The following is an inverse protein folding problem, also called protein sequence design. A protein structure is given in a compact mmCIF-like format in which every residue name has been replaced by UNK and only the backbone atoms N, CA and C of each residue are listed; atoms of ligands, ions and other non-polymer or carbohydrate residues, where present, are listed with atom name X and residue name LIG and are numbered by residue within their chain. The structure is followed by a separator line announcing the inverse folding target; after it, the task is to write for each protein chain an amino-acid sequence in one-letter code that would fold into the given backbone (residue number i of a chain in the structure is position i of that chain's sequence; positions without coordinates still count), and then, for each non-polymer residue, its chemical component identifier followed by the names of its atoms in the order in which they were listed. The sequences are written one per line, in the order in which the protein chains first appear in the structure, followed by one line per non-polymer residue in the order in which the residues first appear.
data_IF_877984629657
#
_entry.id   IF_877984629657
#
_cell.length_a   1.000
_cell.length_b   1.000
_cell.length_c   1.000
_cell.angle_alpha   90.00
_cell.angle_beta   90.00
_cell.angle_gamma   90.00
#
_symmetry.space_group_name_H-M   'P 1'
#
loop_
_entity.id
_entity.type
_entity.pdbx_description
1 polymer ?
#
# COMPACT_ATOMS: atom_id res chain seq x y z
N UNK A 1 -24.58 -8.25 20.35
CA UNK A 1 -23.51 -7.18 20.52
C UNK A 1 -23.22 -6.64 19.33
N UNK A 2 -22.88 -4.89 19.16
CA UNK A 2 -22.07 -4.49 18.08
C UNK A 2 -20.77 -4.49 18.72
N UNK A 3 -19.93 -4.89 17.57
CA UNK A 3 -18.32 -4.93 17.31
C UNK A 3 -18.08 -3.72 17.22
N UNK A 4 -17.16 -2.77 17.91
CA UNK A 4 -16.30 -1.52 17.61
C UNK A 4 -15.43 -2.07 17.24
N UNK A 5 -14.68 -1.91 15.48
CA UNK A 5 -13.64 -2.21 14.95
C UNK A 5 -12.45 -0.72 14.65
N UNK A 6 -11.63 -0.64 15.34
CA UNK A 6 -10.68 0.73 15.11
C UNK A 6 -9.51 0.19 13.94
N UNK A 7 -9.62 0.98 12.81
CA UNK A 7 -8.84 0.45 12.07
C UNK A 7 -8.33 1.87 11.58
N UNK A 8 -6.59 1.85 12.61
CA UNK A 8 -5.55 3.42 12.12
C UNK A 8 -4.98 3.05 10.59
N UNK A 9 -5.06 3.79 9.79
CA UNK A 9 -5.10 4.33 8.45
C UNK A 9 -3.71 4.96 8.08
N UNK A 10 -3.61 5.49 6.91
CA UNK A 10 -3.40 6.99 6.63
C UNK A 10 -3.72 7.39 4.88
N UNK A 11 -4.43 8.16 4.98
CA UNK A 11 -4.49 8.62 3.91
C UNK A 11 -3.91 9.31 2.79
N UNK A 12 -2.59 10.12 3.11
CA UNK A 12 -1.35 10.90 3.37
C UNK A 12 0.07 10.58 3.03
N UNK A 13 0.10 8.98 3.12
CA UNK A 13 1.29 8.21 2.39
C UNK A 13 1.30 7.53 1.44
N UNK A 14 0.86 8.47 0.26
CA UNK A 14 0.50 7.37 -0.87
C UNK A 14 -0.78 6.86 -0.64
N UNK A 15 -2.02 6.25 -1.68
CA UNK A 15 -3.04 5.58 -1.54
C UNK A 15 -3.17 3.99 -1.67
N UNK A 16 -1.60 3.34 -0.84
CA UNK A 16 -1.95 2.14 -0.72
C UNK A 16 -2.39 1.96 0.77
N UNK A 17 -2.20 2.06 1.93
CA UNK A 17 -2.66 1.69 2.95
C UNK A 17 -4.23 2.20 2.99
N UNK A 18 -4.72 3.37 1.76
CA UNK A 18 -6.29 3.65 2.45
C UNK A 18 -6.94 2.37 0.93
N UNK A 19 -6.20 1.95 0.01
CA UNK A 19 -6.76 1.03 -0.79
C UNK A 19 -6.79 0.12 -0.13
N UNK A 20 -6.18 -0.45 1.19
CA UNK A 20 -5.83 -2.08 1.79
C UNK A 20 -7.45 -1.57 2.52
N UNK A 21 -7.38 -0.15 3.45
CA UNK A 21 -8.67 0.06 4.15
C UNK A 21 -9.97 -0.19 3.52
N UNK A 22 -9.99 0.56 2.64
CA UNK A 22 -11.26 0.84 1.74
C UNK A 22 -11.89 -0.39 1.06
N UNK A 23 -10.67 -1.68 0.72
CA UNK A 23 -11.36 -3.03 0.31
C UNK A 23 -11.87 -3.89 1.75
N UNK A 24 -11.02 -3.59 2.99
CA UNK A 24 -11.75 -4.41 4.23
C UNK A 24 -12.85 -3.27 4.87
N UNK A 25 -13.16 -2.87 4.42
CA UNK A 25 -14.26 -1.37 4.93
C UNK A 25 -15.55 -1.76 3.60
N UNK A 26 -14.95 -1.97 2.29
CA UNK A 26 -16.52 -2.91 1.80
C UNK A 26 -16.68 -4.07 1.99
N UNK A 27 -16.15 -5.23 2.72
CA UNK A 27 -16.31 -6.11 3.27
C UNK A 27 -17.12 -5.92 4.52
N UNK A 28 -16.86 -5.94 5.72
CA UNK A 28 -17.06 -4.92 7.14
C UNK A 28 -18.55 -4.36 6.80
N UNK A 29 -19.25 -3.58 6.07
CA UNK A 29 -20.21 -3.13 5.37
C UNK A 29 -20.93 -4.38 5.09
N UNK A 30 -20.69 -5.29 5.21
CA UNK A 30 -22.04 -6.60 5.48
C UNK A 30 -21.97 -6.98 6.24
N UNK A 31 -21.61 -6.80 7.33
CA UNK A 31 -21.78 -7.02 8.99
C UNK A 31 -22.67 -6.13 9.49
N UNK A 32 -23.93 -5.76 9.55
CA UNK A 32 -24.95 -4.97 10.31
C UNK A 32 -24.67 -4.92 11.90
N UNK A 33 -23.89 -6.16 12.17
CA UNK A 33 -23.61 -6.09 14.00
C UNK A 33 -21.71 -5.65 14.62
N UNK A 34 -21.29 -4.97 12.76
CA UNK A 34 -19.74 -4.46 13.39
C UNK A 34 -19.95 -2.85 13.30
N UNK A 35 -19.51 -1.72 14.15
CA UNK A 35 -19.20 -0.48 13.53
C UNK A 35 -18.07 -0.54 13.27
N UNK A 36 -17.38 0.39 12.20
CA UNK A 36 -16.01 0.15 11.79
C UNK A 36 -16.12 1.42 11.83
N UNK A 37 -14.67 1.88 12.45
CA UNK A 37 -14.38 3.58 12.97
C UNK A 37 -12.37 3.38 11.80
N UNK A 38 -12.54 4.01 10.93
CA UNK A 38 -11.31 4.60 10.13
C UNK A 38 -11.01 5.74 10.79
N UNK A 39 -9.42 5.45 10.92
CA UNK A 39 -8.83 6.89 11.37
C UNK A 39 -7.40 7.11 10.98
N UNK A 40 -7.22 7.78 10.35
CA UNK A 40 -5.91 8.38 9.77
C UNK A 40 -4.67 8.87 10.97
N UNK A 41 -3.67 7.80 10.91
CA UNK A 41 -2.99 7.99 12.24
C UNK A 41 -2.17 9.13 12.50
N UNK A 42 -1.94 9.81 11.18
CA UNK A 42 -1.25 11.29 11.10
C UNK A 42 -1.89 12.11 11.79
N UNK A 43 -3.18 11.93 11.54
CA UNK A 43 -4.23 12.94 12.24
C UNK A 43 -3.99 13.15 13.96
N UNK A 44 -3.77 11.94 14.39
CA UNK A 44 -3.36 11.66 16.06
C UNK A 44 -2.20 12.73 16.56
N UNK A 45 -1.43 12.81 15.83
CA UNK A 45 -0.37 13.91 15.70
C UNK A 45 -0.90 15.33 15.54
N UNK A 46 -1.65 15.57 15.27
CA UNK A 46 -2.41 16.85 14.86
C UNK A 46 -1.63 17.16 13.74
N UNK A 47 -1.68 19.04 13.88
CA UNK A 47 -1.09 19.85 12.19
C UNK A 47 0.28 19.25 11.90
N UNK A 48 0.95 18.83 13.08
CA UNK A 48 2.69 18.44 12.80
C UNK A 48 2.71 16.95 12.01
N UNK A 49 1.69 16.05 12.44
CA UNK A 49 1.86 14.81 11.74
C UNK A 49 0.86 14.63 10.60
N UNK A 50 0.24 15.60 10.17
CA UNK A 50 -0.49 15.89 8.89
C UNK A 50 0.56 16.53 7.95
N UNK A 51 1.54 17.77 8.00
CA UNK A 51 2.21 18.10 7.90
C UNK A 51 3.13 16.71 7.07
N UNK A 52 4.00 15.63 7.93
CA UNK A 52 4.88 14.74 7.72
C UNK A 52 3.70 14.09 6.65
N UNK A 53 2.37 13.72 6.72
CA UNK A 53 2.25 13.01 5.96
C UNK A 53 1.63 13.26 4.40
N UNK A 54 1.64 14.64 4.51
CA UNK A 54 2.10 15.19 3.28
C UNK A 54 3.17 15.40 2.99
N UNK A 55 4.56 15.38 3.72
CA UNK A 55 5.96 15.51 2.41
C UNK A 55 5.77 14.12 2.01
N UNK A 56 5.26 12.94 2.07
CA UNK A 56 5.50 11.83 1.75
C UNK A 56 5.51 11.27 -0.01
N UNK A 57 4.82 12.17 -0.63
CA UNK A 57 4.60 12.13 -2.12
C UNK A 57 5.78 13.48 -2.66
N UNK A 58 5.70 14.56 -1.93
CA UNK A 58 6.43 15.42 -2.36
C UNK A 58 8.28 14.26 -2.65
N UNK A 59 8.77 13.81 -1.46
CA UNK A 59 9.83 13.27 -1.15
C UNK A 59 9.74 12.28 -1.97
N UNK A 60 9.07 10.91 -1.67
CA UNK A 60 9.49 9.74 -2.54
C UNK A 60 9.35 9.91 -4.01
N UNK A 61 8.79 11.23 -4.93
CA UNK A 61 8.99 11.62 -5.62
C UNK A 61 10.33 12.52 -6.35
N UNK A 62 10.91 13.33 -5.44
CA UNK A 62 12.11 14.42 -5.98
C UNK A 62 12.66 14.23 -4.77
N UNK A 63 12.81 13.68 -4.03
CA UNK A 63 14.46 13.05 -3.14
C UNK A 63 14.29 11.88 -2.54
N UNK A 64 15.02 11.11 -3.43
CA UNK A 64 14.65 9.55 -3.26
C UNK A 64 15.83 8.96 -1.87
N UNK A 65 16.30 9.93 -2.39
CA UNK A 65 18.03 9.88 -1.09
C UNK A 65 17.74 9.79 0.36
N UNK A 66 16.66 10.76 0.53
CA UNK A 66 16.06 11.46 1.30
C UNK A 66 15.29 10.06 1.99
N UNK A 67 14.40 9.54 1.04
CA UNK A 67 13.43 8.33 1.59
C UNK A 67 14.38 7.61 1.77
N UNK A 68 15.00 7.06 1.25
CA UNK A 68 16.04 6.24 1.27
C UNK A 68 17.16 6.22 2.94
N UNK A 69 17.37 7.18 3.18
CA UNK A 69 17.73 7.73 4.64
C UNK A 69 17.06 7.15 5.91
N UNK A 70 15.58 7.75 5.54
CA UNK A 70 14.65 7.35 6.38
C UNK A 70 13.90 5.89 6.56
N UNK A 71 14.47 5.87 5.69
CA UNK A 71 13.98 3.58 5.20
C UNK A 71 14.97 3.17 6.19
N UNK A 72 16.42 3.06 5.86
CA UNK A 72 17.70 2.88 6.69
C UNK A 72 17.31 3.66 8.37
N UNK A 73 17.07 4.30 8.55
CA UNK A 73 16.53 4.87 10.29
C UNK A 73 15.58 3.81 10.37
N UNK A 74 14.39 3.36 10.03
CA UNK A 74 13.60 2.76 10.33
C UNK A 74 13.94 1.39 10.57
N UNK A 75 15.11 0.60 9.51
CA UNK A 75 15.43 -0.61 9.94
C UNK A 75 16.78 -0.50 11.15
N UNK A 76 17.41 0.25 11.38
CA UNK A 76 18.30 0.56 12.49
C UNK A 76 18.10 0.86 13.82
N UNK A 77 16.89 2.36 13.67
CA UNK A 77 16.52 2.39 15.41
C UNK A 77 14.98 2.74 14.72
N UNK A 78 14.24 1.81 14.77
CA UNK A 78 13.00 1.91 15.01
C UNK A 78 12.45 2.34 16.42
N UNK A 79 12.74 2.37 17.01
CA UNK A 79 12.34 2.28 18.70
C UNK A 79 12.18 3.97 18.64
N UNK A 80 13.23 4.73 17.58
CA UNK A 80 13.55 6.81 17.63
C UNK A 80 11.88 6.78 17.22
N UNK A 81 11.53 5.97 16.06
CA UNK A 81 10.49 6.40 15.07
C UNK A 81 8.99 6.38 15.67
N UNK A 82 9.39 4.81 16.82
CA UNK A 82 8.44 4.95 17.69
C UNK A 82 8.27 6.18 19.08
N UNK A 83 8.83 6.63 19.44
CA UNK A 83 8.94 7.07 20.84
C UNK A 83 8.64 8.68 20.56
N UNK A 84 9.12 9.11 18.81
CA UNK A 84 8.43 10.32 18.33
C UNK A 84 7.15 10.30 17.98
N UNK A 85 6.78 9.35 17.32
CA UNK A 85 4.97 9.33 17.54
C UNK A 85 4.26 9.20 18.74
N UNK A 86 4.89 8.24 19.47
CA UNK A 86 3.94 7.86 20.42
C UNK A 86 3.97 9.40 21.30
N UNK A 87 5.02 10.37 21.03
CA UNK A 87 5.05 11.52 22.10
C UNK A 87 4.01 12.76 21.57
N UNK A 88 3.64 12.32 20.17
CA UNK A 88 2.67 13.15 19.48
C UNK A 88 1.46 12.97 19.26
N UNK A 89 0.85 11.63 19.59
CA UNK A 89 -0.06 10.88 18.93
C UNK A 89 -0.78 10.48 20.75
N UNK A 90 0.03 10.25 22.19
CA UNK A 90 -1.01 10.06 23.09
C UNK A 90 -2.12 10.41 23.55
N UNK A 91 -2.16 12.01 23.81
CA UNK A 91 -3.07 12.27 24.15
C UNK A 91 -4.18 12.03 23.25
N UNK A 92 -4.04 12.44 21.82
CA UNK A 92 -5.58 12.07 21.14
C UNK A 92 -5.74 10.83 20.77
N UNK A 93 -4.90 9.80 20.92
CA UNK A 93 -5.18 8.49 21.16
C UNK A 93 -6.32 7.83 22.15
N UNK A 94 -5.73 8.20 23.47
CA UNK A 94 -6.53 8.17 24.60
C UNK A 94 -7.72 8.59 24.39
N UNK A 95 -7.89 9.91 23.96
CA UNK A 95 -9.46 10.44 23.72
C UNK A 95 -9.79 9.75 22.77
N UNK A 96 -9.43 8.99 21.55
CA UNK A 96 -10.17 8.20 20.61
C UNK A 96 -10.16 7.06 20.95
N UNK A 97 -9.58 6.76 21.91
CA UNK A 97 -9.96 5.32 22.84
C UNK A 97 -11.44 5.49 23.83
N UNK A 98 -11.57 6.44 24.25
CA UNK A 98 -12.65 6.57 25.28
C UNK A 98 -13.63 7.20 24.23
N UNK A 99 -13.87 7.66 23.66
CA UNK A 99 -14.87 7.93 22.43
C UNK A 99 -15.65 6.92 21.42
N UNK A 100 -14.49 5.93 21.75
CA UNK A 100 -14.97 5.05 20.20
C UNK A 100 -15.01 3.55 20.99
N UNK A 101 -14.22 2.81 22.55
CA UNK A 101 -14.66 2.13 23.22
C UNK A 101 -14.28 0.54 22.34
N UNK A 102 -13.20 0.70 21.24
CA UNK A 102 -12.88 -0.24 20.57
C UNK A 102 -12.58 -2.06 21.15
N UNK A 103 -13.17 -3.13 20.72
CA UNK A 103 -13.00 -4.34 20.79
C UNK A 103 -12.18 -5.04 20.24
N UNK A 104 -11.69 -4.12 19.28
CA UNK A 104 -10.19 -4.13 18.32
C UNK A 104 -9.78 -3.13 17.64
N UNK A 105 -8.46 -3.54 17.59
CA UNK A 105 -7.38 -2.19 16.69
C UNK A 105 -7.01 -3.08 15.58
N UNK A 106 -7.12 -2.51 14.43
CA UNK A 106 -6.26 -2.73 13.14
C UNK A 106 -5.53 -1.93 12.74
N UNK A 107 -4.07 -2.15 12.60
CA UNK A 107 -3.43 -1.02 12.32
C UNK A 107 -3.25 -1.50 10.91
N UNK A 108 -3.10 -0.32 9.87
CA UNK A 108 -2.72 -0.89 8.36
C UNK A 108 -1.39 -0.20 8.35
N UNK A 109 -0.83 0.29 8.99
CA UNK A 109 0.30 1.71 8.55
C UNK A 109 1.29 1.11 9.59
N UNK A 110 2.60 1.28 9.23
CA UNK A 110 3.55 0.66 10.28
C UNK A 110 4.41 1.68 11.43
N UNK A 111 4.17 2.91 10.86
CA UNK A 111 4.79 4.15 11.98
C UNK A 111 3.69 4.23 13.20
N UNK A 112 2.37 3.40 13.23
CA UNK A 112 1.67 3.41 14.33
C UNK A 112 1.70 2.08 15.36
N UNK A 113 2.27 0.87 14.68
CA UNK A 113 2.36 -0.02 15.63
C UNK A 113 2.63 0.00 17.08
N UNK A 114 3.95 0.11 16.97
CA UNK A 114 4.72 0.21 18.16
C UNK A 114 4.81 1.54 18.95
N UNK A 115 4.44 2.29 18.53
CA UNK A 115 4.34 3.53 19.00
C UNK A 115 2.73 3.50 19.82
N UNK A 116 1.81 3.20 19.26
CA UNK A 116 0.62 2.70 20.05
C UNK A 116 0.10 1.89 20.76
N UNK A 117 0.99 0.73 20.59
CA UNK A 117 1.60 -0.39 21.83
C UNK A 117 2.42 -0.43 22.81
N UNK A 118 3.10 1.46 23.12
CA UNK A 118 3.76 2.05 24.27
C UNK A 118 2.59 2.82 25.11
N UNK A 119 2.04 3.05 24.16
CA UNK A 119 1.14 3.82 24.55
C UNK A 119 -0.49 2.98 25.62
N UNK A 120 -0.71 1.70 25.02
CA UNK A 120 -1.78 1.34 25.58
C UNK A 120 -0.84 0.73 26.76
N UNK A 121 0.00 0.11 26.66
CA UNK A 121 1.13 -0.89 27.95
C UNK A 121 1.20 0.27 28.71
N UNK A 122 1.52 1.61 28.73
CA UNK A 122 1.96 2.41 29.93
C UNK A 122 0.65 2.78 30.89
N UNK A 123 -0.54 2.77 30.00
CA UNK A 123 -1.63 2.77 30.81
C UNK A 123 -2.26 1.30 31.39
N UNK A 124 -1.84 0.52 30.77
CA UNK A 124 -2.17 -0.66 31.44
C UNK A 124 -3.65 -1.12 30.44
N UNK A 125 -3.78 -0.43 29.50
CA UNK A 125 -4.97 -0.81 28.22
C UNK A 125 -5.04 -2.53 27.74
N UNK A 126 -5.77 -2.91 27.93
CA UNK A 126 -6.11 -4.37 27.14
C UNK A 126 -6.97 -4.35 26.03
N UNK A 127 -6.03 -4.29 24.74
CA UNK A 127 -7.17 -4.35 24.08
C UNK A 127 -6.76 -5.29 22.41
N UNK A 128 -7.03 -6.43 21.59
CA UNK A 128 -6.82 -6.99 20.94
C UNK A 128 -5.73 -5.93 20.00
N UNK A 129 -4.37 -6.18 19.78
CA UNK A 129 -4.17 -5.35 18.49
C UNK A 129 -3.65 -6.08 17.29
N UNK A 130 -3.80 -5.54 16.28
CA UNK A 130 -3.56 -6.77 15.08
C UNK A 130 -2.79 -6.09 14.13
N UNK A 131 -1.70 -6.38 13.68
CA UNK A 131 -1.27 -5.70 12.52
C UNK A 131 -1.48 -6.24 10.75
N UNK A 132 -2.04 -5.29 9.82
CA UNK A 132 -2.15 -5.68 8.88
C UNK A 132 -0.83 -5.42 8.08
N UNK A 133 0.17 -6.31 7.17
CA UNK A 133 1.22 -5.25 6.14
C UNK A 133 0.57 -5.12 4.99
N UNK A 134 1.08 -3.85 4.65
CA UNK A 134 0.86 -3.52 3.48
C UNK A 134 1.94 -3.58 2.20
N UNK A 135 2.95 -4.06 2.62
CA UNK A 135 3.95 -4.58 1.51
C UNK A 135 4.23 -6.21 1.43
N UNK A 136 5.03 -6.60 0.16
CA UNK A 136 4.64 -7.64 -0.15
C UNK A 136 5.98 -8.53 0.30
N UNK A 137 7.14 -8.10 0.13
CA UNK A 137 8.57 -8.19 0.56
C UNK A 137 9.16 -8.03 1.68
N UNK A 138 9.98 -6.73 1.33
CA UNK A 138 10.72 -5.89 1.89
C UNK A 138 9.84 -5.14 2.75
N UNK A 139 10.03 -5.47 4.39
CA UNK A 139 9.29 -5.33 5.27
C UNK A 139 10.75 -4.22 6.66
N UNK A 140 9.99 -3.48 7.34
CA UNK A 140 10.47 -2.65 7.88
C UNK A 140 10.39 -3.18 9.35
N UNK A 141 11.24 -3.47 10.72
CA UNK A 141 10.81 -3.54 11.91
C UNK A 141 9.77 -3.20 12.43
N UNK A 142 9.15 -2.03 11.95
CA UNK A 142 8.48 -1.10 12.55
C UNK A 142 6.70 -1.52 12.02
N UNK A 143 6.63 -2.86 10.59
CA UNK A 143 5.65 -3.69 10.83
C UNK A 143 5.63 -4.84 11.81
N UNK A 144 6.49 -5.43 12.40
CA UNK A 144 6.90 -6.72 13.10
C UNK A 144 6.94 -6.48 14.75
N UNK A 145 5.77 -5.36 15.18
CA UNK A 145 6.07 -5.37 16.62
C UNK A 145 6.01 -6.50 17.49
N UNK A 146 6.91 -7.27 18.34
CA UNK A 146 6.24 -8.90 18.90
C UNK A 146 5.19 -8.94 19.87
N UNK A 147 4.54 -7.31 20.42
CA UNK A 147 3.76 -6.92 21.12
C UNK A 147 2.00 -7.40 20.99
N UNK A 148 2.29 -7.10 19.66
CA UNK A 148 0.75 -7.07 18.87
C UNK A 148 0.34 -8.55 19.28
N UNK A 149 -1.21 -9.42 19.17
CA UNK A 149 -1.49 -10.16 18.98
C UNK A 149 -1.44 -11.15 17.46
N UNK A 150 -1.88 -10.48 16.88
CA UNK A 150 -1.52 -11.22 15.51
C UNK A 150 -0.99 -10.26 14.43
N UNK A 151 0.06 -10.13 13.14
CA UNK A 151 0.18 -10.12 12.29
C UNK A 151 -0.08 -10.89 11.08
N UNK A 152 -1.35 -10.00 10.43
CA UNK A 152 -1.74 -10.37 8.82
C UNK A 152 -0.55 -10.27 7.79
N UNK A 153 -0.12 -10.96 7.21
CA UNK A 153 0.81 -11.14 6.24
C UNK A 153 0.56 -11.28 5.64
N UNK A 154 0.67 -10.14 4.06
CA UNK A 154 0.71 -10.41 2.75
C UNK A 154 0.86 -12.12 1.54
N UNK A 155 2.55 -11.94 2.35
CA UNK A 155 3.06 -13.31 1.74
C UNK A 155 3.89 -14.11 2.31
N UNK A 156 4.24 -14.94 2.42
CA UNK A 156 5.26 -16.06 2.98
C UNK A 156 6.56 -15.14 3.09
N UNK A 157 7.31 -14.61 2.08
CA UNK A 157 8.53 -13.51 2.39
C UNK A 157 8.29 -12.65 3.45
N UNK A 158 7.35 -11.62 3.49
CA UNK A 158 7.04 -11.11 4.63
C UNK A 158 6.72 -11.44 6.01
N UNK A 159 6.03 -12.75 5.99
CA UNK A 159 5.83 -14.03 7.61
C UNK A 159 7.40 -14.28 8.06
N UNK A 160 8.18 -14.71 6.38
CA UNK A 160 10.24 -14.86 7.32
C UNK A 160 10.34 -13.60 7.61
N UNK A 161 10.10 -12.50 7.10
CA UNK A 161 10.67 -11.27 7.45
C UNK A 161 10.36 -11.18 9.15
N UNK A 162 9.12 -10.86 9.66
CA UNK A 162 8.83 -11.02 10.78
C UNK A 162 8.85 -11.85 11.79
N UNK A 163 9.70 -13.20 11.44
CA UNK A 163 10.34 -13.93 12.38
C UNK A 163 11.80 -13.85 12.79
N UNK A 164 12.13 -13.37 11.53
CA UNK A 164 13.97 -12.38 11.96
C UNK A 164 14.28 -11.50 12.34
N UNK A 165 12.91 -10.89 12.51
CA UNK A 165 12.76 -9.82 13.46
C UNK A 165 11.77 -9.84 15.18
N UNK A 166 11.97 -11.39 15.30
CA UNK A 166 11.71 -11.84 17.01
C UNK A 166 10.13 -11.91 16.95
N UNK A 167 8.94 -12.09 16.16
CA UNK A 167 7.95 -11.67 16.21
C UNK A 167 7.58 -13.69 16.20
N UNK A 168 6.78 -14.40 17.57
CA UNK A 168 6.28 -15.71 17.44
C UNK A 168 5.60 -16.46 16.26
N UNK A 169 5.90 -17.20 15.52
CA UNK A 169 5.54 -17.66 14.68
C UNK A 169 3.76 -17.86 14.79
N UNK A 170 3.10 -18.33 16.00
CA UNK A 170 1.84 -18.17 16.42
C UNK A 170 0.90 -16.94 16.19
N UNK A 171 1.81 -16.03 15.96
CA UNK A 171 1.33 -14.71 15.86
C UNK A 171 1.23 -14.33 14.34
N UNK A 172 1.81 -15.34 13.01
CA UNK A 172 1.82 -14.74 11.97
C UNK A 172 1.07 -15.54 11.18
N UNK A 173 -0.11 -14.81 10.50
CA UNK A 173 -1.14 -15.29 9.70
C UNK A 173 -0.62 -14.95 8.29
N UNK A 174 -0.83 -15.70 7.22
CA UNK A 174 -0.51 -15.73 5.61
C UNK A 174 -2.04 -15.82 5.18
N UNK A 175 -2.32 -14.70 4.77
CA UNK A 175 -3.81 -14.66 4.12
C UNK A 175 -3.87 -14.20 2.75
N UNK A 176 -3.03 -13.34 2.61
CA UNK A 176 -2.89 -12.28 1.33
C UNK A 176 -2.76 -11.09 1.66
N UNK A 177 -2.51 -10.34 0.17
CA UNK A 177 -2.89 -8.71 -0.16
C UNK A 177 -4.57 -8.90 -0.42
N UNK A 178 -4.92 -7.59 0.10
CA UNK A 178 -6.19 -7.46 -0.10
C UNK A 178 -6.73 -6.42 -1.16
N UNK A 179 -7.51 -6.49 -2.20
CA UNK A 179 -7.64 -5.86 -3.23
C UNK A 179 -9.18 -4.91 -2.94
N UNK A 180 -9.72 -4.09 -3.72
CA UNK A 180 -10.83 -3.08 -3.96
C UNK A 180 -11.69 -4.39 -4.32
N UNK A 181 -12.68 -3.97 -3.82
CA UNK A 181 -13.99 -5.02 -4.94
C UNK A 181 -13.63 -4.49 -6.44
N UNK A 182 -14.36 -3.05 -6.67
CA UNK A 182 -14.02 -3.00 -8.32
C UNK A 182 -12.88 -3.07 -8.92
N UNK A 183 -11.72 -3.91 -8.42
CA UNK A 183 -10.37 -4.67 -9.40
C UNK A 183 -10.86 -6.29 -9.59
N UNK A 184 -11.73 -6.65 -8.91
CA UNK A 184 -12.50 -7.88 -9.13
C UNK A 184 -13.47 -8.11 -9.41
N UNK A 185 -14.43 -7.45 -9.11
CA UNK A 185 -16.15 -7.37 -9.56
C UNK A 185 -16.16 -7.86 -11.28
N UNK A 186 -15.53 -7.27 -11.94
CA UNK A 186 -15.45 -8.23 -13.21
C UNK A 186 -15.61 -9.73 -13.38
N UNK A 187 -14.97 -10.34 -12.25
CA UNK A 187 -15.15 -12.12 -12.45
C UNK A 187 -16.27 -12.42 -11.98
N UNK A 188 -17.71 -11.79 -11.60
CA UNK A 188 -18.49 -11.69 -11.58
C UNK A 188 -19.62 -11.61 -12.54
N UNK A 189 -19.07 -10.80 -13.71
CA UNK A 189 -19.62 -10.87 -15.03
C UNK A 189 -18.80 -11.85 -16.25
N UNK A 190 -19.49 -12.60 -16.55
CA UNK A 190 -18.96 -13.88 -17.67
C UNK A 190 -18.88 -13.10 -18.59
N UNK A 191 -19.15 -11.55 -18.82
CA UNK A 191 -18.88 -11.31 -20.81
C UNK A 191 -17.28 -10.31 -20.17
N UNK A 192 -17.34 -9.56 -19.32
CA UNK A 192 -16.12 -9.25 -18.50
C UNK A 192 -14.90 -10.12 -18.29
N UNK A 193 -15.49 -11.09 -17.59
CA UNK A 193 -14.44 -12.14 -16.96
C UNK A 193 -13.22 -12.74 -18.47
N UNK A 194 -14.70 -13.29 -19.68
CA UNK A 194 -14.18 -13.55 -21.05
C UNK A 194 -13.39 -12.49 -21.50
N UNK A 195 -13.51 -11.62 -21.36
CA UNK A 195 -12.40 -10.17 -22.26
C UNK A 195 -11.11 -9.73 -21.22
N UNK A 196 -10.99 -9.76 -20.37
CA UNK A 196 -9.99 -9.74 -19.04
C UNK A 196 -9.18 -10.87 -19.48
N UNK A 197 -9.47 -12.07 -19.95
CA UNK A 197 -9.24 -12.93 -20.05
C UNK A 197 -8.94 -13.93 -21.29
N UNK A 198 -9.38 -12.95 -22.11
CA UNK A 198 -9.03 -13.00 -23.91
C UNK A 198 -7.43 -13.08 -23.34
N UNK A 199 -6.79 -14.12 -24.85
CA UNK A 199 -5.74 -13.97 -24.93
C UNK A 199 -5.22 -13.04 -26.00
N UNK A 200 -4.00 -12.59 -26.01
CA UNK A 200 -3.36 -11.44 -27.21
C UNK A 200 -3.11 -12.41 -28.56
N UNK A 201 -3.76 -12.29 -29.72
CA UNK A 201 -3.18 -12.80 -30.60
C UNK A 201 -2.08 -12.03 -31.67
N UNK A 202 -2.46 -10.71 -31.64
CA UNK A 202 -1.81 -10.10 -32.38
C UNK A 202 -2.57 -9.69 -33.41
N UNK A 203 -3.41 -9.65 -33.84
CA UNK A 203 -4.02 -9.97 -34.94
C UNK A 203 -4.96 -7.89 -34.80
N UNK A 204 -4.49 -7.38 -33.61
CA UNK A 204 -5.18 -5.82 -33.45
C UNK A 204 -3.60 -5.36 -32.54
N UNK A 205 -3.92 -3.95 -32.49
CA UNK A 205 -3.00 -2.88 -31.66
C UNK A 205 -2.95 -3.41 -30.58
N UNK A 206 -1.62 -3.09 -29.76
CA UNK A 206 -1.56 -3.77 -28.56
C UNK A 206 -1.72 -2.12 -27.33
N UNK A 207 -2.72 -3.07 -26.23
CA UNK A 207 -3.09 -1.74 -25.37
C UNK A 207 -2.39 -1.56 -24.14
N UNK A 208 -1.49 -0.66 -24.10
CA UNK A 208 -0.46 -0.83 -23.72
C UNK A 208 -1.39 0.52 -22.21
N UNK A 209 -1.13 0.23 -20.80
CA UNK A 209 -1.08 1.24 -19.65
C UNK A 209 0.16 1.34 -19.07
N UNK A 210 0.21 2.64 -18.91
CA UNK A 210 1.57 3.21 -18.17
C UNK A 210 1.11 3.82 -17.26
N UNK A 211 1.73 3.50 -15.55
CA UNK A 211 1.35 4.29 -14.86
C UNK A 211 2.13 3.92 -13.61
N UNK A 212 2.44 5.12 -12.62
CA UNK A 212 3.38 5.10 -11.51
C UNK A 212 2.98 5.13 -10.03
N UNK A 213 1.68 4.88 -10.36
CA UNK A 213 0.85 5.01 -8.66
C UNK A 213 0.25 6.71 -8.61
N UNK A 214 -0.02 7.08 -7.86
CA UNK A 214 -1.28 8.01 -7.62
C UNK A 214 -0.53 9.75 -7.62
N UNK A 215 0.61 9.35 -8.08
CA UNK A 215 1.57 10.87 -7.72
C UNK A 215 2.31 11.47 -8.45
N UNK A 216 2.16 9.94 -9.83
CA UNK A 216 2.62 10.45 -11.06
C UNK A 216 4.31 10.78 -11.31
N UNK A 217 5.05 9.57 -11.69
CA UNK A 217 6.50 10.29 -11.91
C UNK A 217 7.36 9.04 -12.86
N UNK A 218 8.13 9.30 -12.55
CA UNK A 218 9.40 8.22 -13.65
C UNK A 218 9.32 8.85 -15.14
N UNK A 219 9.75 7.88 -15.46
CA UNK A 219 9.80 8.16 -17.61
C UNK A 219 9.01 7.93 -18.22
N UNK A 220 7.48 8.32 -18.00
CA UNK A 220 6.35 7.68 -18.62
C UNK A 220 6.70 8.63 -20.22
N UNK A 221 6.85 9.39 -20.18
CA UNK A 221 7.29 10.10 -21.37
C UNK A 221 8.25 8.80 -22.61
N UNK A 222 9.04 9.30 -22.15
CA UNK A 222 10.31 7.80 -22.69
C UNK A 222 9.63 6.32 -22.86
N UNK A 223 9.07 5.95 -21.82
CA UNK A 223 8.55 4.50 -21.99
C UNK A 223 7.18 4.71 -23.14
N UNK A 224 6.66 5.59 -23.28
CA UNK A 224 5.73 5.92 -24.45
C UNK A 224 6.20 6.08 -25.54
N UNK A 225 7.01 6.55 -25.74
CA UNK A 225 7.67 6.91 -26.94
C UNK A 225 8.57 5.77 -27.85
N UNK A 226 8.95 4.80 -27.05
CA UNK A 226 9.63 3.67 -27.05
C UNK A 226 8.23 2.44 -27.89
N UNK A 227 7.29 2.71 -27.00
CA UNK A 227 6.29 2.05 -27.33
C UNK A 227 5.59 2.16 -28.51
N UNK A 228 5.45 3.28 -28.95
CA UNK A 228 4.38 4.01 -29.70
C UNK A 228 5.65 4.06 -31.53
N UNK A 229 6.53 3.89 -31.41
CA UNK A 229 7.77 3.75 -32.02
C UNK A 229 8.17 2.75 -33.03
N UNK A 230 8.04 1.25 -31.80
CA UNK A 230 8.31 -0.04 -32.45
C UNK A 230 7.13 -0.62 -32.71
N UNK A 231 6.17 -0.73 -31.60
CA UNK A 231 5.15 -1.22 -31.96
C UNK A 231 4.06 -0.55 -32.85
N UNK A 232 2.80 -1.52 -33.34
CA UNK A 232 1.40 -0.99 -33.20
C UNK A 232 1.09 -1.41 -32.00
N UNK A 233 0.45 -0.24 -31.54
CA UNK A 233 -0.30 0.00 -30.47
C UNK A 233 -0.99 0.92 -29.98
N UNK A 234 -1.64 1.18 -28.97
CA UNK A 234 -2.14 2.51 -28.12
C UNK A 234 -1.74 2.25 -27.07
N UNK A 235 -1.65 3.66 -26.27
CA UNK A 235 -0.92 4.16 -25.16
C UNK A 235 -1.58 5.12 -24.24
N UNK A 236 -2.26 3.97 -23.45
CA UNK A 236 -2.96 5.09 -21.98
C UNK A 236 -1.67 5.58 -21.15
N UNK A 237 -1.70 6.80 -20.59
CA UNK A 237 -0.79 7.16 -19.48
C UNK A 237 -1.97 7.75 -18.45
N UNK A 238 -1.54 7.33 -17.05
CA UNK A 238 -2.39 7.75 -15.85
C UNK A 238 -1.00 8.67 -15.14
N UNK A 239 -0.98 10.01 -15.54
CA UNK A 239 -0.20 11.00 -14.81
C UNK A 239 -0.38 11.13 -13.25
N UNK A 240 -1.48 10.49 -12.45
CA UNK A 240 -1.64 10.71 -11.51
C UNK A 240 -2.57 12.10 -11.04
N UNK A 241 -1.98 12.57 -9.99
CA UNK A 241 -2.58 14.09 -9.33
C UNK A 241 -1.39 15.28 -10.06
N UNK A 242 -0.13 15.01 -10.62
CA UNK A 242 0.67 15.47 -11.37
C UNK A 242 0.10 16.09 -12.57
N UNK A 243 -0.58 17.21 -12.35
CA UNK A 243 -1.19 18.36 -13.29
C UNK A 243 0.07 18.48 -14.25
N UNK A 244 1.37 19.18 -14.26
CA UNK A 244 2.27 19.42 -14.73
C UNK A 244 3.00 18.38 -15.52
N UNK A 245 2.78 17.18 -15.08
CA UNK A 245 3.34 16.46 -16.13
C UNK A 245 2.29 15.88 -17.22
N UNK A 246 1.11 15.84 -16.17
CA UNK A 246 -0.11 15.67 -17.54
C UNK A 246 0.30 16.78 -19.03
N UNK A 247 0.07 17.72 -18.45
CA UNK A 247 0.24 18.84 -19.62
C UNK A 247 1.39 18.85 -20.58
N UNK A 248 2.53 18.54 -19.94
CA UNK A 248 3.86 17.87 -20.94
C UNK A 248 3.52 16.51 -21.50
N UNK A 249 2.60 15.38 -21.26
CA UNK A 249 2.70 14.37 -21.50
C UNK A 249 2.10 14.78 -22.81
N UNK A 250 0.94 15.01 -22.39
CA UNK A 250 -0.08 15.77 -23.52
C UNK A 250 0.65 16.68 -24.98
N UNK A 251 1.44 17.76 -24.67
CA UNK A 251 1.99 18.22 -25.49
C UNK A 251 2.87 17.87 -26.28
N UNK A 252 4.10 16.62 -25.66
CA UNK A 252 5.14 15.91 -26.44
C UNK A 252 4.84 14.61 -27.07
N UNK A 253 3.33 14.43 -26.98
CA UNK A 253 2.75 13.01 -27.49
C UNK A 253 1.82 12.98 -28.53
N UNK A 254 0.86 14.46 -27.98
CA UNK A 254 -0.07 13.86 -29.32
C UNK A 254 -0.07 14.34 -30.39
N UNK A 255 0.57 15.74 -30.60
CA UNK A 255 1.77 15.97 -31.95
C UNK A 255 2.66 15.41 -32.69
N UNK A 256 3.06 14.02 -32.17
CA UNK A 256 3.86 13.04 -32.75
C UNK A 256 2.89 11.92 -33.05
N UNK A 257 1.94 11.61 -31.97
CA UNK A 257 1.56 10.29 -32.30
C UNK A 257 -0.21 10.25 -32.06
N UNK A 258 -0.59 11.19 -31.82
CA UNK A 258 -1.96 11.55 -32.58
C UNK A 258 -3.07 10.21 -31.54
N UNK A 259 -3.79 9.79 -32.36
CA UNK A 259 -5.00 8.63 -31.43
C UNK A 259 -4.49 7.70 -30.64
N UNK A 260 -3.22 7.53 -30.94
CA UNK A 260 -2.68 6.68 -30.59
C UNK A 260 -2.48 6.61 -29.16
N UNK A 261 -2.29 7.51 -28.22
CA UNK A 261 -1.99 7.98 -27.35
C UNK A 261 -3.00 9.00 -26.47
N UNK A 262 -3.39 8.34 -25.39
CA UNK A 262 -4.42 9.29 -24.35
C UNK A 262 -3.75 9.58 -22.98
N UNK A 263 -3.70 10.38 -22.47
CA UNK A 263 -3.36 11.22 -21.11
C UNK A 263 -4.25 11.67 -20.52
N UNK A 264 -4.60 10.25 -19.22
CA UNK A 264 -5.28 10.93 -17.82
C UNK A 264 -4.11 11.49 -16.74
N UNK A 265 -5.48 11.80 -16.09
CA UNK A 265 -4.83 12.92 -14.64
C UNK A 265 -5.62 11.72 -13.83
N UNK A 266 -5.98 12.17 -12.58
CA UNK A 266 -5.94 11.28 -11.36
C UNK A 266 -7.43 10.32 -11.88
N UNK A 267 -7.17 9.33 -12.07
CA UNK A 267 -8.91 8.49 -12.12
C UNK A 267 -9.33 7.57 -11.19
N UNK A 268 -10.45 7.54 -10.55
CA UNK A 268 -11.31 7.08 -9.83
C UNK A 268 -11.43 5.60 -10.65
N UNK A 269 -11.40 5.28 -12.29
CA UNK A 269 -11.89 4.37 -12.61
C UNK A 269 -10.38 3.11 -13.26
N UNK A 270 -10.11 3.74 -12.30
CA UNK A 270 -8.24 2.65 -12.96
C UNK A 270 -8.75 1.41 -13.23
N UNK A 271 -9.45 0.23 -12.45
CA UNK A 271 -10.12 -0.21 -12.92
C UNK A 271 -10.24 -1.16 -14.78
N UNK A 272 -11.38 0.29 -14.90
CA UNK A 272 -11.68 -0.13 -16.49
C UNK A 272 -10.28 0.09 -17.87
N UNK A 273 -8.94 1.25 -16.95
CA UNK A 273 -8.50 1.27 -17.93
C UNK A 273 -7.43 -0.11 -18.06
N UNK A 274 -7.08 -0.49 -16.49
CA UNK A 274 -6.53 -2.14 -16.49
C UNK A 274 -7.31 -2.69 -17.20
N UNK A 275 -8.40 -3.04 -17.20
CA UNK A 275 -9.27 -4.31 -17.95
C UNK A 275 -9.16 -4.08 -19.48
N UNK A 276 -9.33 -3.09 -20.08
CA UNK A 276 -8.93 -2.70 -21.31
C UNK A 276 -7.31 -2.70 -22.23
N UNK A 277 -6.46 -3.09 -21.32
CA UNK A 277 -5.20 -3.26 -21.64
C UNK A 277 -4.92 -4.35 -21.52
N UNK A 278 -3.53 -5.11 -22.84
CA UNK A 278 -2.86 -5.76 -22.28
C UNK A 278 -1.55 -6.15 -21.52
N UNK A 279 -1.02 -4.90 -21.42
CA UNK A 279 0.34 -4.86 -20.89
C UNK A 279 -0.40 -3.55 -19.71
N UNK A 280 0.73 -4.09 -18.63
CA UNK A 280 0.74 -2.17 -17.81
C UNK A 280 2.18 -2.40 -17.30
N UNK A 281 3.07 -1.15 -17.46
CA UNK A 281 3.93 -0.42 -17.83
C UNK A 281 4.22 0.08 -16.14
N UNK A 282 4.94 -0.19 -15.27
CA UNK A 282 4.75 0.37 -14.01
C UNK A 282 6.01 0.34 -12.78
N UNK A 283 5.87 0.77 -11.89
CA UNK A 283 6.60 0.75 -10.63
C UNK A 283 6.71 -0.22 -9.80
N UNK A 284 7.51 -1.02 -9.16
CA UNK A 284 7.00 -2.20 -8.19
C UNK A 284 6.12 -2.05 -7.33
N UNK A 285 5.22 -1.17 -7.12
CA UNK A 285 4.42 -0.76 -5.97
C UNK A 285 3.07 -1.79 -5.59
N UNK A 286 3.03 -1.88 -4.26
CA UNK A 286 2.57 -3.75 -3.91
C UNK A 286 1.13 -2.94 -4.35
N UNK A 287 0.48 -2.12 -4.16
CA UNK A 287 -1.07 -2.48 -4.30
C UNK A 287 -1.42 -2.30 -5.98
N UNK A 288 -0.35 -1.45 -6.82
CA UNK A 288 -0.70 -1.47 -8.33
C UNK A 288 -0.04 -2.84 -8.91
N UNK A 289 0.60 -3.25 -8.17
CA UNK A 289 1.04 -5.06 -8.92
C UNK A 289 -0.49 -6.21 -8.38
N UNK A 290 -1.06 -6.03 -7.18
CA UNK A 290 -1.57 -6.80 -7.04
C UNK A 290 -3.31 -6.46 -7.63
N UNK A 291 -3.42 -5.18 -7.56
CA UNK A 291 -4.44 -4.27 -8.59
C UNK A 291 -4.45 -5.09 -9.93
N UNK A 292 -3.20 -5.16 -10.72
CA UNK A 292 -3.30 -5.30 -11.87
C UNK A 292 -3.37 -7.22 -11.96
N UNK A 293 -2.73 -7.53 -11.11
CA UNK A 293 -2.96 -9.20 -10.96
C UNK A 293 -4.26 -10.20 -11.54
N UNK A 294 -4.62 -8.44 -10.42
CA UNK A 294 -6.57 -8.62 -10.44
C UNK A 294 -7.62 -8.72 -11.26
N UNK A 295 -6.77 -7.12 -12.12
CA UNK A 295 -7.37 -7.04 -13.52
C UNK A 295 -6.55 -8.35 -14.51
N UNK A 296 -6.00 -9.35 -14.14
CA UNK A 296 -5.41 -10.25 -15.53
C UNK A 296 -4.23 -9.27 -16.42
N UNK A 297 -3.74 -8.07 -15.88
CA UNK A 297 -2.76 -7.45 -16.59
C UNK A 297 -1.48 -7.91 -16.55
N UNK A 298 -0.51 -8.37 -17.96
CA UNK A 298 0.82 -8.47 -17.23
C UNK A 298 1.67 -7.64 -17.10
N UNK A 299 2.47 -7.72 -15.85
CA UNK A 299 3.21 -6.14 -15.67
C UNK A 299 4.65 -6.12 -16.09
N UNK A 300 5.01 -4.90 -16.56
CA UNK A 300 6.04 -4.58 -17.02
C UNK A 300 7.05 -3.67 -15.81
N UNK A 301 7.57 -4.14 -14.87
CA UNK A 301 8.30 -3.32 -13.71
C UNK A 301 9.53 -2.51 -14.03
N UNK A 302 9.04 -1.57 -14.61
CA UNK A 302 10.62 -0.32 -14.64
C UNK A 302 11.02 0.48 -14.00
N UNK A 303 11.39 0.23 -12.35
CA UNK A 303 11.87 0.76 -11.36
C UNK A 303 11.03 0.47 -9.64
N UNK A 304 10.97 0.66 -8.97
CA UNK A 304 11.33 0.43 -7.91
C UNK A 304 11.45 1.87 -6.64
N UNK A 305 10.50 1.57 -5.88
CA UNK A 305 11.28 2.52 -4.49
C UNK A 305 12.32 1.94 -3.92
N UNK A 306 13.86 2.92 -3.56
CA UNK A 306 14.40 2.15 -2.58
C UNK A 306 14.23 1.75 -1.36
N UNK A 307 14.31 -0.04 -0.99
CA UNK A 307 13.97 -0.38 0.64
C UNK A 307 12.92 -0.72 0.33
N UNK A 308 11.83 -0.37 0.83
CA UNK A 308 10.71 -0.72 0.73
C UNK A 308 10.34 -1.65 -0.61
N UNK A 309 10.13 -1.19 -2.12
CA UNK A 309 9.97 -1.85 -3.12
C UNK A 309 10.95 -3.11 -3.28
N UNK A 310 12.10 -2.91 -2.81
CA UNK A 310 13.23 -3.78 -3.48
C UNK A 310 12.94 -5.23 -3.94
N UNK A 311 11.79 -5.72 -3.00
CA UNK A 311 12.07 -7.06 -3.30
C UNK A 311 10.70 -7.34 -4.17
N UNK A 312 9.82 -6.51 -4.27
CA UNK A 312 8.49 -6.55 -5.26
C UNK A 312 9.28 -7.42 -6.91
N UNK A 313 10.08 -6.33 -7.64
CA UNK A 313 10.37 -7.23 -9.11
C UNK A 313 11.27 -8.71 -8.90
N UNK A 314 11.60 -9.00 -7.36
CA UNK A 314 11.73 -10.59 -7.65
C UNK A 314 10.54 -11.65 -7.15
N UNK A 315 9.54 -10.71 -6.76
CA UNK A 315 8.51 -11.72 -6.03
C UNK A 315 6.99 -11.74 -7.73
N UNK A 316 7.46 -10.96 -8.17
CA UNK A 316 6.60 -10.35 -9.37
C UNK A 316 7.26 -11.92 -10.69
N UNK A 317 8.72 -12.14 -10.71
CA UNK A 317 9.58 -12.97 -11.56
C UNK A 317 8.95 -14.11 -11.12
N UNK A 318 9.23 -14.58 -9.43
CA UNK A 318 8.54 -15.75 -8.78
C UNK A 318 7.77 -16.54 -9.19
N UNK A 319 6.59 -15.34 -9.14
CA UNK A 319 5.42 -15.85 -9.77
C UNK A 319 4.87 -16.24 -11.34
N UNK A 320 5.74 -15.69 -11.72
CA UNK A 320 5.20 -15.26 -13.13
C UNK A 320 4.30 -14.07 -13.11
N UNK A 321 4.07 -13.15 -12.84
CA UNK A 321 3.26 -12.10 -12.59
C UNK A 321 3.12 -11.42 -13.47
N UNK A 322 4.58 -10.97 -14.44
CA UNK A 322 5.15 -9.82 -15.21
C UNK A 322 6.42 -10.27 -15.31
N UNK A 323 6.79 -9.08 -16.08
CA UNK A 323 8.50 -9.14 -16.23
C UNK A 323 9.40 -8.00 -15.99
N UNK A 324 10.46 -7.69 -15.65
CA UNK A 324 11.31 -6.96 -15.05
C UNK A 324 12.31 -6.23 -16.35
N UNK A 325 12.03 -4.69 -16.84
CA UNK A 325 12.73 -3.91 -17.41
C UNK A 325 13.54 -3.10 -16.30
N UNK A 326 14.96 -3.48 -16.06
CA UNK A 326 16.11 -2.82 -15.75
C UNK A 326 16.14 -0.97 -15.95
N UNK A 327 16.71 -1.72 -17.60
CA UNK A 327 17.37 -0.40 -18.21
C UNK A 327 16.01 0.03 -19.07
N UNK A 328 15.78 0.93 -19.24
CA UNK A 328 14.43 1.59 -20.46
C UNK A 328 15.52 1.09 -21.81
N UNK A 329 16.62 1.23 -22.28
CA UNK A 329 16.67 0.64 -23.04
C UNK A 329 16.86 -0.89 -23.92
N UNK A 330 16.10 -1.96 -22.52
CA UNK A 330 15.42 -3.61 -23.31
C UNK A 330 14.49 -3.21 -23.42
N UNK A 331 13.36 -2.32 -23.13
CA UNK A 331 11.90 -2.38 -23.32
C UNK A 331 11.31 -2.65 -24.43
N UNK A 332 12.35 -2.26 -26.01
CA UNK A 332 11.95 -3.09 -26.84
C UNK A 332 11.87 -4.31 -26.82
N UNK A 333 12.87 -4.83 -26.93
CA UNK A 333 13.54 -6.42 -26.96
C UNK A 333 12.46 -7.28 -25.33
N UNK A 334 12.17 -6.36 -24.68
CA UNK A 334 11.56 -7.44 -23.62
C UNK A 334 10.40 -7.21 -24.09
N UNK A 335 9.38 -6.41 -24.79
CA UNK A 335 7.80 -6.54 -25.53
C UNK A 335 7.93 -7.26 -26.35
N UNK A 336 8.83 -7.58 -27.78
CA UNK A 336 8.73 -8.11 -28.52
C UNK A 336 9.05 -9.90 -28.15
N UNK A 337 9.78 -9.88 -27.20
CA UNK A 337 9.49 -11.30 -26.68
C UNK A 337 8.77 -11.76 -25.94
N UNK A 338 7.68 -10.56 -25.13
CA UNK A 338 6.31 -11.35 -24.59
C UNK A 338 5.69 -11.34 -26.40
N UNK A 339 5.34 -10.88 -27.32
CA UNK A 339 4.65 -10.77 -28.22
C UNK A 339 4.94 -11.57 -29.14
N UNK A 340 6.64 -12.46 -29.19
CA UNK A 340 6.61 -13.32 -29.96
C UNK A 340 6.21 -14.64 -29.84
N UNK A 341 5.98 -15.82 -30.79
CA UNK A 341 5.41 -16.93 -30.78
C UNK A 341 4.24 -16.28 -30.70
N UNK A 342 3.21 -15.64 -31.30
CA UNK A 342 1.44 -15.66 -30.82
C UNK A 342 1.37 -15.18 -29.41
N UNK A 343 2.62 -14.29 -28.99
CA UNK A 343 2.29 -13.45 -27.62
C UNK A 343 2.49 -15.01 -26.60
N UNK A 344 2.82 -15.67 -26.92
CA UNK A 344 2.90 -17.01 -25.55
C UNK A 344 3.62 -16.51 -24.06
N UNK A 345 4.60 -15.83 -24.30
CA UNK A 345 5.26 -15.48 -22.49
C UNK A 345 3.96 -14.64 -22.15
N UNK A 346 3.71 -13.59 -23.03
CA UNK A 346 2.14 -12.39 -22.64
C UNK A 346 1.22 -13.17 -22.37
N UNK A 347 0.66 -14.41 -22.65
CA UNK A 347 -0.53 -15.27 -22.18
C UNK A 347 -0.51 -16.42 -21.11
N UNK A 348 0.98 -16.67 -20.89
CA UNK A 348 1.99 -17.37 -19.80
C UNK A 348 1.25 -16.69 -18.98
N UNK A 349 2.09 -15.60 -18.71
CA UNK A 349 2.13 -14.75 -17.86
C UNK A 349 0.73 -14.13 -17.37
N UNK A 350 -0.70 -14.08 -17.98
CA UNK A 350 -2.32 -13.94 -17.79
C UNK A 350 -2.77 -15.32 -17.27
N UNK A 351 -2.14 -16.19 -17.42
CA UNK A 351 -2.56 -17.56 -16.90
C UNK A 351 -1.78 -18.10 -15.74
N UNK A 352 -0.93 -17.80 -15.45
CA UNK A 352 -0.33 -17.30 -14.26
C UNK A 352 -0.88 -16.70 -13.15
N UNK A 353 -1.32 -15.28 -13.37
CA UNK A 353 -1.81 -14.13 -12.68
C UNK A 353 -3.35 -14.78 -12.52
N UNK A 354 -4.08 -15.64 -13.13
CA UNK A 354 -5.53 -16.04 -12.73
C UNK A 354 -5.41 -17.05 -11.63
N UNK A 355 -3.89 -18.23 -11.95
CA UNK A 355 -4.03 -19.05 -11.10
C UNK A 355 -3.49 -18.25 -9.57
N UNK A 356 -2.57 -17.63 -9.67
CA UNK A 356 -2.54 -16.85 -8.49
C UNK A 356 -3.09 -15.80 -7.85
N UNK A 357 -4.58 -15.70 -8.30
CA UNK A 357 -5.68 -14.51 -7.67
C UNK A 357 -6.57 -15.50 -6.92
N UNK A 358 -5.99 -14.87 -5.52
CA UNK A 358 -7.53 -15.10 -4.49
C UNK A 358 -8.29 -14.10 -4.45
N UNK A 359 -10.09 -14.26 -4.80
CA UNK A 359 -10.75 -12.84 -4.69
C UNK A 359 -11.18 -12.72 -3.29
N UNK A 360 -11.14 -13.61 -3.03
CA UNK A 360 -11.51 -13.45 -0.91
C UNK A 360 -11.01 -13.24 -0.04
N UNK A 361 -9.78 -12.42 -0.28
CA UNK A 361 -8.61 -11.83 0.72
C UNK A 361 -9.18 -11.37 1.46
N UNK A 362 -9.89 -10.25 1.30
CA UNK A 362 -10.32 -9.12 2.19
C UNK A 362 -11.49 -9.64 2.96
N UNK A 363 -12.57 -10.37 2.54
CA UNK A 363 -13.68 -11.36 3.06
C UNK A 363 -12.46 -12.57 3.78
N UNK A 364 -11.66 -12.66 3.54
CA UNK A 364 -11.12 -14.30 4.54
C UNK A 364 -9.68 -13.10 5.92
N UNK A 365 -9.65 -12.33 5.66
CA UNK A 365 -8.98 -10.92 6.70
C UNK A 365 -10.40 -10.85 7.59
N UNK A 366 -11.58 -10.17 7.11
CA UNK A 366 -12.34 -9.69 7.78
C UNK A 366 -12.83 -10.65 8.80
N UNK A 367 -13.32 -12.13 8.13
CA UNK A 367 -13.58 -13.22 8.79
C UNK A 367 -12.94 -13.31 9.92
N UNK A 368 -11.34 -13.25 9.91
CA UNK A 368 -10.34 -13.36 10.93
C UNK A 368 -10.26 -12.74 11.54
N UNK A 369 -11.26 -11.70 11.63
CA UNK A 369 -11.11 -10.41 12.79
C UNK A 369 -11.92 -10.40 13.94
N UNK A 370 -12.80 -10.72 13.01
CA UNK A 370 -14.43 -11.14 13.48
C UNK A 370 -14.61 -11.88 14.59
N UNK A 371 -13.61 -13.33 14.40
CA UNK A 371 -13.31 -14.21 15.74
C UNK A 371 -12.21 -13.90 16.41
N UNK A 372 -11.70 -12.65 16.77
CA UNK A 372 -10.49 -12.13 17.59
C UNK A 372 -11.94 -11.42 18.36
N UNK A 373 -11.48 -12.74 19.75
CA UNK A 373 -12.50 -11.69 20.97
C UNK A 373 -11.53 -11.03 22.06
N UNK A 374 -12.24 -9.95 22.22
CA UNK A 374 -11.37 -9.16 23.69
C UNK A 374 -11.71 -9.78 25.25
N UNK A 375 -10.89 -10.53 25.49
CA UNK A 375 -11.12 -11.30 26.85
C UNK A 375 -10.95 -10.53 28.19
N UNK A 376 -10.95 -9.25 28.06
CA UNK A 376 -10.71 -8.47 29.25
C UNK A 376 -12.06 -6.96 29.08
N UNK A 377 -12.40 -6.46 30.05
CA UNK A 377 -13.24 -5.60 29.64
C UNK A 377 -12.17 -4.07 29.62
N UNK A 378 -12.74 -3.34 28.63
CA UNK A 378 -12.03 -2.03 28.30
C UNK A 378 -12.26 -1.29 29.44
N UNK A 379 -10.59 -0.76 29.90
CA UNK A 379 -10.61 -0.34 31.07
C UNK A 379 -9.35 1.09 30.80
N UNK A 380 -10.12 2.30 30.68
CA UNK A 380 -9.27 3.69 30.16
C UNK A 380 -9.08 4.59 31.77
N UNK A 381 -8.44 5.09 31.98
CA UNK A 381 -7.83 5.42 33.11
C UNK A 381 -8.85 7.39 32.88
N UNK A 382 -9.27 7.64 33.87
CA UNK A 382 -9.61 9.40 34.10
C UNK A 382 -8.52 9.83 33.39
N UNK A 383 -7.50 9.52 34.46
CA UNK A 383 -6.43 10.39 34.28
C UNK A 383 -5.46 10.07 33.66
N UNK A 384 -5.23 11.15 32.88
CA UNK A 384 -3.91 11.16 31.91
C UNK A 384 -2.41 11.77 32.73
N UNK A 385 -1.58 10.59 32.97
CA UNK A 385 -0.28 11.36 33.83
C UNK A 385 -0.11 12.10 32.50
N UNK A 386 0.44 13.41 32.64
CA UNK A 386 0.61 15.06 31.77
C UNK A 386 2.08 14.35 31.30
N UNK A 387 2.42 14.80 30.20
CA UNK A 387 3.59 14.36 29.52
C UNK A 387 5.26 14.59 30.76
N UNK A 388 5.03 15.70 31.31
CA UNK A 388 5.52 16.39 32.35
C UNK A 388 6.52 15.20 33.25
N UNK A 389 5.57 14.01 33.83
CA UNK A 389 5.49 13.20 34.74
C UNK A 389 6.40 11.86 34.10
N UNK A 390 6.16 11.75 32.85
CA UNK A 390 7.10 10.89 32.17
C UNK A 390 8.64 10.84 32.16
N UNK A 391 8.71 12.33 32.01
CA UNK A 391 9.93 13.21 32.41
C UNK A 391 10.74 12.25 33.09
N UNK A 392 9.86 13.05 34.45
CA UNK A 392 10.69 12.28 35.84
C UNK A 392 11.19 10.51 35.70
N UNK A 393 10.29 9.82 35.31
CA UNK A 393 10.34 8.57 35.40
C UNK A 393 11.41 8.06 34.49
N UNK A 394 11.38 8.71 33.29
CA UNK A 394 13.19 8.62 32.54
C UNK A 394 14.22 9.03 32.78
N UNK A 395 14.19 9.62 33.84
CA UNK A 395 15.94 10.49 33.95
C UNK A 395 15.95 11.72 33.29
N UNK A 396 15.84 12.43 32.61
CA UNK A 396 15.70 13.29 31.83
C UNK A 396 15.66 14.54 32.29
N UNK A 397 15.71 14.92 33.59
CA UNK A 397 16.03 16.64 34.09
C UNK A 397 17.14 17.37 33.09
N UNK A 398 15.93 17.78 31.66
CA UNK A 398 16.43 19.14 31.01
C UNK A 398 15.63 20.19 31.45
N UNK A 399 16.04 21.17 32.41
CA UNK A 399 15.89 22.35 32.32
C UNK A 399 15.50 23.36 31.12
N UNK A 400 13.94 22.89 30.17
CA UNK A 400 13.86 23.71 29.12
C UNK A 400 13.13 25.03 30.02
N UNK A 401 13.92 26.67 30.44
CA UNK A 401 14.04 27.69 30.23
C UNK A 401 13.04 28.47 29.34
N UNK A 402 11.61 28.57 29.43
CA UNK A 402 10.93 29.09 28.47
C UNK A 402 11.05 30.61 28.87
N UNK A 403 11.88 31.37 28.07
CA UNK A 403 11.61 32.95 28.31
C UNK A 403 10.60 33.47 27.51
N UNK A 404 9.31 33.77 28.48
CA UNK A 404 8.36 34.58 28.05
C UNK A 404 8.97 35.75 27.29
N UNK A 405 8.78 36.20 26.28
CA UNK A 405 8.82 37.82 25.64
C UNK A 405 8.16 38.27 26.02
N UNK A 406 7.49 39.46 26.88
CA UNK A 406 6.34 40.12 27.29
C UNK A 406 6.30 40.87 25.66
#
# INVERSE_FOLDING_TARGET
MIKNILIISSDFTGHGHKSITESLSEKFSLHPDVKLHVVDGFTLSGNMGLRIGKLYGPVTRNAKELWKMGWELSLRKPSLVNDFIELTTRDNFIELLKRIKPDLILSVHPNFNGSLLNILEDYGIKIPFVTLIADLVSISPLWADPRVDYIICPTKESKYKCLEFGVSESKLIVIGFPVRQKFIQHLNDTSKENKANAQYTGNRPLECLIMSGGEGSGNMSRVAKILLKNFDCHVKIVAGRNKILKRRLEKNLYERFGDRVEVFGFSENIQDLMLSSDIAVTRGSPNVMMEAVACNVPLIITGNLPGQEEGNPGYLLKHNLGVVCKELRDLRSIVSELLSSNAYKLNKIKKSQREFLNPNIAKEIVDFLLKIENKEPLIIPNDIPRLWDFGKKMGISRKITIKRHK
#
